data_IF_415842397584
#
_entry.id   IF_415842397584
#
_cell.length_a   1.000
_cell.length_b   1.000
_cell.length_c   1.000
_cell.angle_alpha   90.00
_cell.angle_beta   90.00
_cell.angle_gamma   90.00
#
_symmetry.space_group_name_H-M   'P 1'
#
loop_
_entity.id
_entity.type
_entity.pdbx_description
1 polymer ?
#
# COMPACT_ATOMS: atom_id res chain seq x y z
N UNK A 1 2.25 0.56 -53.83
CA UNK A 1 1.98 2.19 -54.52
C UNK A 1 1.67 2.78 -52.98
N UNK A 2 2.49 3.82 -52.15
CA UNK A 2 2.36 4.92 -51.69
C UNK A 2 1.15 4.77 -50.70
N UNK A 3 1.04 5.51 -49.57
CA UNK A 3 2.13 6.88 -49.33
C UNK A 3 2.12 6.89 -47.89
N UNK A 4 3.27 7.46 -47.11
CA UNK A 4 3.72 7.84 -45.94
C UNK A 4 2.99 8.94 -45.45
N UNK A 5 2.53 9.44 -44.49
CA UNK A 5 2.49 10.84 -43.40
C UNK A 5 3.42 10.58 -42.61
N UNK A 6 4.19 11.50 -41.94
CA UNK A 6 4.83 11.90 -41.50
C UNK A 6 4.54 13.43 -40.55
N UNK A 7 3.24 13.34 -39.38
CA UNK A 7 3.27 14.27 -38.50
C UNK A 7 4.21 14.87 -38.42
N UNK A 8 4.49 15.97 -37.73
CA UNK A 8 5.56 16.97 -37.60
C UNK A 8 4.78 17.49 -36.51
N UNK A 9 5.18 17.12 -34.90
CA UNK A 9 4.69 18.12 -33.94
C UNK A 9 6.15 19.24 -34.05
N UNK A 10 5.33 20.54 -33.83
CA UNK A 10 6.23 21.75 -32.79
C UNK A 10 6.35 21.76 -31.47
N UNK A 11 7.34 22.02 -31.22
CA UNK A 11 7.11 22.52 -29.69
C UNK A 11 6.92 24.44 -29.94
N UNK A 12 6.15 24.76 -29.12
CA UNK A 12 6.02 25.89 -29.02
C UNK A 12 6.67 26.63 -27.69
N UNK A 13 7.97 27.19 -27.36
CA UNK A 13 8.29 27.82 -26.40
C UNK A 13 7.92 29.17 -26.24
N UNK A 14 7.37 29.09 -25.38
CA UNK A 14 7.18 31.06 -25.25
C UNK A 14 8.11 31.45 -23.59
N UNK A 15 8.90 31.96 -23.83
CA UNK A 15 9.69 33.08 -22.86
C UNK A 15 8.76 34.37 -22.96
N UNK A 16 8.92 34.35 -21.23
CA UNK A 16 8.00 35.74 -20.93
C UNK A 16 9.49 36.65 -19.83
N UNK A 17 9.69 37.46 -20.28
CA UNK A 17 10.56 38.27 -19.75
C UNK A 17 9.84 39.25 -18.63
N UNK A 18 10.41 39.86 -18.17
CA UNK A 18 11.06 40.94 -16.85
C UNK A 18 10.56 42.11 -17.36
N UNK A 19 9.39 42.23 -16.60
CA UNK A 19 9.69 43.77 -16.09
C UNK A 19 9.09 44.60 -14.32
N UNK A 20 10.08 44.89 -14.27
CA UNK A 20 10.29 45.89 -12.60
C UNK A 20 9.49 46.61 -12.04
N UNK A 21 9.23 46.99 -10.79
CA UNK A 21 8.79 48.62 -10.75
C UNK A 21 8.42 48.24 -8.69
N UNK A 22 9.44 49.07 -8.63
CA UNK A 22 9.59 49.66 -7.16
C UNK A 22 8.78 50.47 -6.72
N UNK A 23 8.36 50.27 -5.67
CA UNK A 23 7.73 51.28 -4.63
C UNK A 23 7.92 51.09 -3.09
N UNK A 24 8.85 52.05 -2.40
CA UNK A 24 8.61 52.27 -1.06
C UNK A 24 8.28 52.19 0.01
N UNK A 25 8.66 51.37 1.45
CA UNK A 25 7.99 52.31 2.57
C UNK A 25 6.87 51.72 3.00
N UNK A 26 6.59 51.05 4.37
CA UNK A 26 6.66 51.47 5.54
C UNK A 26 6.71 50.81 6.78
N UNK A 27 7.56 50.92 7.47
CA UNK A 27 8.13 49.92 9.16
C UNK A 27 6.84 50.89 9.85
N UNK A 28 5.87 49.69 10.24
CA UNK A 28 5.88 49.44 11.92
C UNK A 28 6.30 48.08 12.90
N UNK A 29 6.88 48.05 13.27
CA UNK A 29 6.81 47.15 14.86
C UNK A 29 5.79 47.08 15.74
N UNK A 30 5.48 46.24 15.41
CA UNK A 30 4.25 45.62 17.01
C UNK A 30 4.86 44.11 17.04
N UNK A 31 5.36 44.23 18.38
CA UNK A 31 5.86 43.17 19.15
C UNK A 31 4.80 42.73 19.86
N UNK A 32 4.37 41.32 19.37
CA UNK A 32 3.01 40.40 20.15
C UNK A 32 4.29 39.56 20.97
N UNK A 33 4.11 39.76 21.79
CA UNK A 33 4.57 38.56 22.87
C UNK A 33 3.20 37.48 22.61
N UNK A 34 4.08 36.32 22.76
CA UNK A 34 3.09 34.85 22.81
C UNK A 34 2.70 34.09 24.47
N UNK A 35 1.91 34.72 24.55
CA UNK A 35 1.41 34.49 25.76
C UNK A 35 0.98 32.82 25.93
N UNK A 36 1.91 31.60 26.48
CA UNK A 36 1.55 29.97 26.40
C UNK A 36 -0.02 30.16 27.39
N UNK A 37 -0.89 29.50 26.46
CA UNK A 37 -1.95 29.56 27.23
C UNK A 37 -1.66 27.42 27.32
N UNK A 38 -1.84 27.27 28.55
CA UNK A 38 -1.28 25.80 29.27
C UNK A 38 -2.72 25.55 29.09
N UNK A 39 -3.44 24.86 27.81
CA UNK A 39 -4.96 24.47 28.13
C UNK A 39 -4.66 23.19 28.74
N UNK A 40 -4.81 22.60 30.13
CA UNK A 40 -5.25 21.48 30.98
C UNK A 40 -6.56 20.76 30.32
N UNK A 41 -5.85 19.88 29.78
CA UNK A 41 -7.57 18.94 28.79
C UNK A 41 -7.84 18.31 29.78
N UNK A 42 -8.95 18.22 31.02
CA UNK A 42 -9.60 17.55 31.58
C UNK A 42 -10.14 15.82 31.00
N UNK A 43 -9.66 14.83 31.24
CA UNK A 43 -9.90 13.67 30.30
C UNK A 43 -11.51 13.71 30.48
N UNK A 44 -12.21 13.72 28.86
CA UNK A 44 -13.30 13.14 28.75
C UNK A 44 -12.97 11.75 28.23
N UNK A 45 -13.71 10.49 28.88
CA UNK A 45 -13.82 9.10 28.64
C UNK A 45 -14.15 8.98 26.77
N UNK A 46 -13.04 9.02 26.13
CA UNK A 46 -13.58 8.55 24.75
C UNK A 46 -14.00 7.28 24.29
N UNK A 47 -14.03 6.87 23.43
CA UNK A 47 -14.85 5.57 23.02
C UNK A 47 -13.23 4.90 23.31
N UNK A 48 -13.71 3.33 24.01
CA UNK A 48 -12.30 2.67 24.25
C UNK A 48 -11.62 2.16 22.73
N UNK A 49 -10.49 2.74 22.99
CA UNK A 49 -9.51 2.29 21.98
C UNK A 49 -9.97 0.71 21.52
N UNK A 50 -9.36 0.43 20.12
CA UNK A 50 -9.79 -0.99 20.08
C UNK A 50 -8.47 -1.51 20.65
N UNK A 51 -8.36 -2.89 21.65
CA UNK A 51 -7.08 -2.94 21.74
C UNK A 51 -6.02 -3.81 20.76
N UNK A 52 -4.49 -3.24 20.81
CA UNK A 52 -3.65 -3.52 19.52
C UNK A 52 -3.52 -4.96 19.89
N UNK A 53 -3.36 -5.33 18.55
CA UNK A 53 -3.73 -6.76 18.43
C UNK A 53 -2.50 -7.03 19.33
N UNK A 54 -3.09 -9.06 19.81
CA UNK A 54 -1.89 -9.73 20.60
C UNK A 54 -0.34 -9.70 19.70
N UNK A 55 0.27 -9.95 20.49
CA UNK A 55 1.51 -9.80 20.13
C UNK A 55 2.42 -8.07 20.06
N UNK A 56 1.81 -6.72 19.94
CA UNK A 56 2.36 -5.48 20.16
C UNK A 56 3.31 -5.34 21.40
N UNK A 57 4.38 -4.88 21.20
CA UNK A 57 4.85 -4.75 22.56
C UNK A 57 5.91 -5.72 22.19
N UNK A 58 5.92 -6.94 21.72
CA UNK A 58 7.11 -7.69 21.75
C UNK A 58 7.98 -7.74 20.59
N UNK A 59 9.26 -7.73 20.40
CA UNK A 59 10.07 -7.87 19.11
C UNK A 59 9.62 -9.36 18.39
N UNK A 60 8.49 -9.97 19.18
CA UNK A 60 8.20 -11.12 18.46
C UNK A 60 7.52 -10.54 17.06
N UNK A 61 7.96 -11.84 15.75
CA UNK A 61 7.35 -11.65 14.35
C UNK A 61 5.59 -11.84 14.78
N UNK A 62 4.76 -11.21 14.49
CA UNK A 62 3.58 -11.60 14.70
C UNK A 62 2.93 -11.65 13.02
N UNK A 63 3.36 -12.83 12.47
CA UNK A 63 2.35 -13.35 11.64
C UNK A 63 3.75 -12.27 10.50
N UNK A 64 3.01 -11.58 9.51
CA UNK A 64 3.47 -10.74 8.70
C UNK A 64 4.13 -9.40 8.87
N UNK A 65 3.94 -8.76 10.17
CA UNK A 65 4.49 -7.58 10.95
C UNK A 65 4.87 -7.62 12.08
N UNK A 66 6.43 -6.72 12.06
CA UNK A 66 6.75 -6.77 13.42
C UNK A 66 6.36 -5.38 14.14
N UNK A 67 6.53 -5.68 15.69
CA UNK A 67 6.37 -3.94 16.30
C UNK A 67 7.54 -3.86 16.94
N UNK A 68 8.11 -3.09 17.51
CA UNK A 68 8.42 -2.15 18.70
C UNK A 68 7.82 -2.25 20.01
N UNK A 69 8.60 -2.47 21.31
CA UNK A 69 7.94 -2.20 22.18
C UNK A 69 7.28 -0.60 22.47
N UNK A 70 6.00 -0.87 23.06
CA UNK A 70 5.24 0.50 23.59
C UNK A 70 5.65 0.69 24.97
N UNK A 71 6.86 1.67 25.02
CA UNK A 71 7.69 2.17 26.51
C UNK A 71 6.94 3.43 27.05
N UNK A 72 6.15 4.09 25.85
CA UNK A 72 5.49 5.19 26.06
C UNK A 72 6.48 6.74 26.09
N UNK A 73 7.89 6.03 25.67
CA UNK A 73 8.76 7.21 25.79
C UNK A 73 9.71 7.18 24.53
N UNK A 74 9.42 6.44 23.14
CA UNK A 74 9.68 6.55 22.18
C UNK A 74 9.56 7.66 21.71
N UNK A 75 10.40 7.61 20.50
CA UNK A 75 10.44 9.08 19.43
C UNK A 75 9.77 8.60 18.55
N UNK A 76 9.14 7.67 17.98
CA UNK A 76 9.01 7.05 16.45
C UNK A 76 7.40 8.15 16.58
N UNK A 77 7.03 7.89 15.32
CA UNK A 77 5.39 8.59 15.15
C UNK A 77 4.52 7.68 15.51
N UNK A 78 4.91 6.45 15.93
CA UNK A 78 3.70 5.64 16.49
C UNK A 78 3.87 5.56 17.96
N UNK A 79 4.90 6.10 18.50
CA UNK A 79 5.16 5.88 20.03
C UNK A 79 5.90 4.06 20.29
N UNK A 80 6.28 3.55 19.12
CA UNK A 80 6.54 2.15 19.37
C UNK A 80 8.07 2.34 19.45
N UNK A 81 8.94 1.39 20.40
CA UNK A 81 10.19 1.45 19.91
C UNK A 81 11.10 1.06 18.67
N UNK A 82 11.94 2.09 18.14
CA UNK A 82 12.50 1.66 16.75
C UNK A 82 13.11 0.27 16.84
N UNK A 83 12.98 -0.33 15.55
CA UNK A 83 13.67 -1.62 15.26
C UNK A 83 14.65 -1.46 14.84
N UNK A 84 15.48 -2.42 14.91
CA UNK A 84 17.05 -2.65 14.42
C UNK A 84 16.69 -2.34 12.75
N UNK A 85 17.94 -1.55 12.27
CA UNK A 85 17.74 -1.26 10.97
C UNK A 85 18.43 -3.16 10.01
N UNK A 86 17.53 -3.82 9.16
CA UNK A 86 18.24 -4.60 8.38
C UNK A 86 18.91 -4.38 7.00
N UNK A 87 19.57 -5.16 6.70
CA UNK A 87 20.11 -5.71 5.22
C UNK A 87 18.93 -6.67 4.59
N UNK A 88 18.56 -6.25 3.15
CA UNK A 88 18.02 -7.10 2.31
C UNK A 88 18.96 -8.18 1.52
N UNK A 89 18.90 -9.33 1.74
CA UNK A 89 19.94 -10.07 1.18
C UNK A 89 19.97 -10.28 -0.65
N UNK A 90 20.78 -10.19 -1.00
CA UNK A 90 21.51 -9.69 -2.65
C UNK A 90 21.23 -11.62 -3.14
N UNK A 91 20.33 -12.43 -2.85
CA UNK A 91 20.75 -13.90 -2.85
C UNK A 91 20.31 -14.04 -4.46
N UNK A 92 21.86 -14.53 -4.94
CA UNK A 92 22.08 -14.88 -6.52
C UNK A 92 22.30 -13.68 -7.55
N UNK A 93 22.95 -12.61 -7.24
CA UNK A 93 22.89 -11.48 -7.43
C UNK A 93 23.51 -10.81 -9.18
N UNK A 94 24.14 -12.11 -9.23
CA UNK A 94 24.46 -11.96 -10.84
C UNK A 94 23.50 -12.77 -11.84
N UNK A 95 22.44 -13.15 -11.41
CA UNK A 95 21.34 -14.56 -11.41
C UNK A 95 22.04 -15.83 -12.54
N UNK A 96 22.76 -15.88 -11.91
CA UNK A 96 23.19 -16.98 -12.17
C UNK A 96 22.43 -18.36 -11.96
N UNK A 97 20.97 -18.31 -11.94
CA UNK A 97 19.90 -18.89 -12.26
C UNK A 97 19.83 -19.11 -13.50
N UNK A 98 20.15 -18.00 -14.31
CA UNK A 98 19.53 -17.61 -16.07
C UNK A 98 18.18 -17.37 -15.43
N UNK A 99 17.42 -17.14 -14.52
CA UNK A 99 15.66 -16.58 -14.38
C UNK A 99 15.54 -15.52 -15.59
N UNK A 100 13.98 -15.37 -16.01
CA UNK A 100 13.66 -14.19 -17.04
C UNK A 100 13.92 -13.36 -16.75
N UNK A 101 14.18 -12.27 -17.02
CA UNK A 101 14.56 -11.11 -16.55
C UNK A 101 13.70 -9.70 -17.26
N UNK A 102 12.90 -10.91 -18.78
CA UNK A 102 12.08 -10.06 -19.50
C UNK A 102 10.88 -9.53 -18.70
N UNK A 103 10.74 -8.05 -18.60
CA UNK A 103 9.38 -7.34 -18.34
C UNK A 103 8.45 -8.13 -18.50
N UNK A 104 7.33 -8.43 -17.63
CA UNK A 104 6.28 -8.74 -17.87
C UNK A 104 5.35 -7.83 -17.16
N UNK A 105 3.75 -7.72 -17.60
CA UNK A 105 3.20 -6.96 -16.56
C UNK A 105 2.05 -7.92 -15.98
N UNK A 106 1.74 -7.48 -14.61
CA UNK A 106 0.67 -8.08 -14.06
C UNK A 106 -0.62 -7.78 -14.40
N UNK A 107 -1.46 -9.01 -14.89
CA UNK A 107 -2.96 -8.50 -15.77
C UNK A 107 -3.90 -9.57 -15.24
N UNK A 108 -5.51 -9.06 -14.36
CA UNK A 108 -6.63 -9.49 -14.65
C UNK A 108 -7.56 -9.60 -15.58
N UNK A 109 -8.54 -10.08 -15.27
CA UNK A 109 -9.74 -9.99 -15.90
C UNK A 109 -11.03 -9.54 -15.27
N UNK A 110 -11.66 -9.04 -15.92
CA UNK A 110 -12.82 -8.46 -15.36
C UNK A 110 -13.58 -9.51 -15.18
N UNK A 111 -14.18 -9.87 -13.37
CA UNK A 111 -14.83 -11.09 -12.92
C UNK A 111 -16.23 -10.88 -13.59
N UNK A 112 -17.04 -11.49 -13.65
CA UNK A 112 -18.60 -11.67 -14.12
C UNK A 112 -19.13 -12.50 -13.36
N UNK A 113 -20.25 -12.70 -13.12
CA UNK A 113 -20.63 -14.09 -12.34
C UNK A 113 -20.70 -13.97 -10.92
N UNK A 114 -20.03 -13.43 -10.40
CA UNK A 114 -19.62 -13.47 -9.08
C UNK A 114 -18.26 -15.15 -9.17
N UNK A 115 -17.73 -14.72 -10.14
CA UNK A 115 -16.10 -15.75 -10.22
C UNK A 115 -15.30 -14.95 -10.48
N UNK A 116 -14.42 -15.59 -10.32
CA UNK A 116 -12.69 -14.87 -10.71
C UNK A 116 -12.36 -15.22 -11.99
N UNK A 117 -12.15 -14.48 -12.41
CA UNK A 117 -11.71 -14.65 -14.07
C UNK A 117 -10.73 -15.32 -14.39
N UNK A 118 -10.40 -16.04 -14.99
CA UNK A 118 -9.45 -17.25 -15.72
C UNK A 118 -7.89 -16.45 -15.03
N UNK A 119 -8.00 -15.24 -16.22
CA UNK A 119 -6.65 -14.50 -16.36
C UNK A 119 -6.14 -14.45 -14.47
N UNK A 120 -6.80 -14.30 -13.83
CA UNK A 120 -6.39 -14.10 -11.97
C UNK A 120 -6.07 -15.53 -11.89
N UNK A 121 -6.81 -16.50 -12.21
CA UNK A 121 -6.50 -18.00 -11.85
C UNK A 121 -5.48 -18.47 -12.70
N UNK A 122 -4.90 -18.18 -13.20
CA UNK A 122 -3.43 -18.51 -14.50
C UNK A 122 -2.47 -17.81 -13.54
N UNK A 123 -2.78 -16.98 -13.34
CA UNK A 123 -1.55 -15.75 -12.55
C UNK A 123 -1.32 -16.26 -11.41
N UNK A 124 -2.20 -16.91 -10.57
CA UNK A 124 -2.01 -17.22 -9.30
C UNK A 124 -1.28 -18.97 -9.15
N UNK A 125 -1.62 -19.53 -10.05
CA UNK A 125 -0.53 -21.11 -10.34
C UNK A 125 1.18 -20.31 -10.57
N UNK A 126 1.07 -19.54 -11.23
CA UNK A 126 2.78 -19.22 -11.50
C UNK A 126 3.16 -18.03 -10.34
N UNK A 127 1.98 -17.35 -9.95
CA UNK A 127 2.46 -17.03 -8.63
C UNK A 127 2.87 -18.01 -7.35
N UNK A 128 2.48 -18.82 -7.27
CA UNK A 128 2.49 -20.05 -6.33
C UNK A 128 4.05 -20.57 -6.29
N UNK A 129 4.83 -20.06 -7.33
CA UNK A 129 6.22 -20.71 -6.87
C UNK A 129 7.00 -19.65 -6.13
N UNK A 130 6.70 -18.58 -6.37
CA UNK A 130 7.26 -17.28 -5.52
C UNK A 130 6.89 -16.73 -4.32
N UNK A 131 5.67 -17.84 -3.88
CA UNK A 131 4.88 -17.62 -2.41
C UNK A 131 4.21 -15.93 -2.73
N UNK A 132 4.00 -15.49 -3.59
CA UNK A 132 3.14 -14.30 -4.72
C UNK A 132 1.67 -14.44 -4.53
N UNK A 133 0.93 -13.40 -4.25
CA UNK A 133 -0.62 -13.29 -3.82
C UNK A 133 -1.42 -12.58 -5.08
N UNK A 134 -2.52 -13.10 -5.80
CA UNK A 134 -3.39 -12.55 -6.45
C UNK A 134 -4.95 -12.56 -6.32
N UNK A 135 -4.73 -14.09 -6.06
CA UNK A 135 -6.05 -14.07 -5.77
C UNK A 135 -5.79 -15.47 -5.07
N UNK A 136 -6.87 -15.94 -3.65
CA UNK A 136 -7.02 -16.29 -2.64
C UNK A 136 -7.78 -17.59 -3.50
N UNK A 137 -7.56 -18.74 -3.75
CA UNK A 137 -8.16 -19.87 -4.51
C UNK A 137 -8.59 -20.91 -4.04
N UNK A 138 -9.49 -20.41 -2.58
CA UNK A 138 -9.87 -21.56 -1.69
C UNK A 138 -11.43 -21.45 -1.97
N UNK A 139 -11.69 -20.94 -2.73
CA UNK A 139 -13.49 -20.78 -3.15
C UNK A 139 -14.28 -20.08 -1.55
N UNK A 140 -13.51 -19.82 -0.84
CA UNK A 140 -14.25 -18.64 0.70
C UNK A 140 -14.59 -17.30 -0.09
N UNK A 141 -15.97 -16.57 0.09
CA UNK A 141 -16.31 -15.94 0.05
C UNK A 141 -15.48 -14.35 0.68
N UNK A 142 -14.26 -14.62 0.55
CA UNK A 142 -13.20 -13.36 1.17
C UNK A 142 -12.94 -12.25 0.25
N UNK A 143 -12.63 -11.53 0.94
CA UNK A 143 -11.99 -9.76 0.06
C UNK A 143 -10.55 -9.34 1.15
N UNK A 144 -10.33 -9.57 0.52
CA UNK A 144 -8.69 -8.37 1.08
C UNK A 144 -8.26 -7.38 0.44
N UNK A 145 -8.68 -6.17 1.23
CA UNK A 145 -9.01 -5.20 0.21
C UNK A 145 -7.45 -4.47 0.86
N UNK A 146 -6.85 -3.86 -0.05
CA UNK A 146 -5.46 -3.07 -0.57
C UNK A 146 -5.44 -1.95 -0.98
N UNK A 147 -4.94 -1.13 -0.60
CA UNK A 147 -4.74 0.24 -1.20
C UNK A 147 -3.08 0.58 -1.40
N UNK A 148 -2.50 1.51 -2.72
CA UNK A 148 -1.60 2.06 -3.15
C UNK A 148 -1.35 3.28 -2.81
N UNK A 149 -0.64 3.35 -2.13
CA UNK A 149 0.01 4.63 -2.12
C UNK A 149 1.37 5.36 -1.86
N UNK A 150 1.22 6.24 -3.56
CA UNK A 150 1.92 6.94 -3.80
C UNK A 150 2.55 8.40 -3.29
N UNK A 151 1.21 8.41 -2.95
CA UNK A 151 1.30 10.00 -2.03
C UNK A 151 -0.18 10.41 -1.25
N UNK A 152 -0.01 10.94 -0.39
CA UNK A 152 -0.85 11.77 0.55
C UNK A 152 -2.18 12.72 -0.54
N UNK A 153 -3.37 12.57 -0.63
CA UNK A 153 -4.03 13.44 -1.56
C UNK A 153 -5.34 14.09 -0.40
N UNK A 154 -5.07 13.45 0.40
CA UNK A 154 -6.05 14.18 2.05
C UNK A 154 -7.41 13.02 2.14
N UNK A 155 -7.53 12.22 1.29
CA UNK A 155 -8.58 11.15 1.05
C UNK A 155 -8.59 9.85 2.39
N UNK A 156 -7.09 9.61 2.44
CA UNK A 156 -6.50 8.65 3.55
C UNK A 156 -7.51 8.52 4.66
N UNK A 157 -7.12 9.61 5.67
CA UNK A 157 -7.80 9.72 7.07
C UNK A 157 -9.53 9.26 6.56
N UNK A 158 -10.03 9.57 5.85
CA UNK A 158 -11.77 9.16 5.33
C UNK A 158 -11.76 7.81 5.52
N UNK A 159 -10.65 7.45 4.57
CA UNK A 159 -10.51 5.52 4.30
C UNK A 159 -10.24 5.08 5.60
N UNK A 160 -9.67 5.18 6.44
CA UNK A 160 -9.15 4.75 7.70
C UNK A 160 -10.59 5.10 8.52
N UNK A 161 -11.38 6.27 8.97
CA UNK A 161 -12.28 6.26 8.92
C UNK A 161 -13.18 5.28 9.31
N UNK A 162 -13.51 5.26 7.99
CA UNK A 162 -14.63 4.44 7.50
C UNK A 162 -13.97 2.77 7.46
N UNK A 163 -12.98 2.45 8.00
CA UNK A 163 -12.32 0.98 8.12
C UNK A 163 -12.04 0.71 9.34
N UNK A 164 -12.44 1.87 10.21
CA UNK A 164 -11.98 1.47 11.99
C UNK A 164 -13.97 1.59 11.98
N UNK A 165 -14.90 2.12 11.22
CA UNK A 165 -15.89 1.93 12.12
C UNK A 165 -16.64 0.72 11.85
N UNK A 166 -16.61 0.16 10.70
CA UNK A 166 -17.05 -0.93 9.93
C UNK A 166 -15.96 -1.80 10.38
N UNK A 167 -15.41 -2.11 11.18
CA UNK A 167 -14.07 -2.73 11.78
C UNK A 167 -13.98 -4.25 10.69
N UNK A 168 -13.26 -3.37 9.56
CA UNK A 168 -12.62 -3.90 8.34
C UNK A 168 -11.20 -3.80 8.29
N UNK A 169 -10.35 -4.73 8.03
CA UNK A 169 -8.43 -4.67 7.64
C UNK A 169 -8.55 -4.44 6.50
N UNK A 170 -6.95 -3.81 6.19
CA UNK A 170 -6.43 -3.64 4.81
C UNK A 170 -5.42 -3.44 5.00
N UNK A 171 -4.72 -3.68 3.60
CA UNK A 171 -3.46 -3.69 3.54
C UNK A 171 -2.71 -2.10 3.05
N UNK A 172 -2.12 -1.25 3.08
CA UNK A 172 -1.75 -0.37 2.53
C UNK A 172 -0.47 -0.13 1.61
N UNK A 173 0.44 -0.22 1.19
CA UNK A 173 1.54 -0.43 0.32
C UNK A 173 1.90 0.98 -0.25
N UNK A 174 3.10 1.40 0.73
CA UNK A 174 3.50 2.88 0.82
C UNK A 174 4.88 2.77 0.50
N UNK A 175 5.33 3.93 -1.11
CA UNK A 175 6.11 3.92 -0.85
C UNK A 175 6.92 5.16 0.15
N UNK A 176 8.18 5.05 0.16
CA UNK A 176 9.26 6.00 0.66
C UNK A 176 8.95 7.56 1.06
N UNK A 177 8.18 8.01 -0.11
CA UNK A 177 8.14 9.50 -0.15
C UNK A 177 6.89 9.79 0.68
N UNK A 178 5.64 8.80 0.38
CA UNK A 178 4.55 9.63 1.35
C UNK A 178 4.63 8.85 2.54
N UNK A 179 5.60 7.78 3.12
CA UNK A 179 6.30 7.66 4.71
C UNK A 179 6.85 9.25 4.88
N UNK A 180 7.29 9.69 4.60
CA UNK A 180 8.00 10.82 4.65
C UNK A 180 6.96 12.71 4.29
N UNK A 181 6.51 12.29 3.75
CA UNK A 181 5.31 13.32 3.49
C UNK A 181 3.96 13.53 4.19
N UNK A 182 3.54 12.46 4.40
CA UNK A 182 2.83 12.03 6.04
C UNK A 182 2.81 10.66 6.98
N UNK A 183 3.60 11.34 7.99
CA UNK A 183 4.10 10.17 9.09
C UNK A 183 3.18 9.61 9.97
N UNK A 184 1.79 10.85 9.80
CA UNK A 184 0.80 10.83 10.94
C UNK A 184 -0.39 9.72 10.58
N UNK A 185 -0.43 10.00 8.81
CA UNK A 185 -1.39 9.06 8.57
C UNK A 185 -0.73 7.77 8.45
N UNK A 186 0.56 7.45 7.99
CA UNK A 186 0.94 5.83 8.26
C UNK A 186 0.76 5.62 9.50
N UNK A 187 1.43 6.49 10.76
CA UNK A 187 1.05 5.94 11.90
C UNK A 187 -0.16 5.42 12.25
N UNK A 188 -1.22 6.07 11.65
CA UNK A 188 -2.57 5.62 12.38
C UNK A 188 -2.84 4.52 11.31
N UNK A 189 -2.58 4.02 10.39
CA UNK A 189 -2.80 2.49 9.46
C UNK A 189 -2.04 1.89 10.47
N UNK A 190 -0.94 2.08 10.73
CA UNK A 190 -0.13 0.56 11.90
C UNK A 190 -0.63 0.72 13.58
N UNK A 191 -1.10 1.46 14.07
CA UNK A 191 -1.99 1.82 15.42
C UNK A 191 -3.20 1.05 15.05
N UNK A 192 -3.72 1.19 14.02
CA UNK A 192 -5.18 0.33 14.16
C UNK A 192 -5.09 -0.23 13.35
N UNK A 193 -4.14 -1.24 13.17
CA UNK A 193 -3.86 -2.30 13.16
C UNK A 193 -3.90 -2.84 11.79
N UNK A 194 -3.74 -2.55 10.72
CA UNK A 194 -3.79 -2.40 9.58
C UNK A 194 -2.36 -3.02 9.00
N UNK A 195 -2.03 -4.01 7.58
CA UNK A 195 -0.75 -3.82 7.62
C UNK A 195 -0.27 -2.67 6.73
N UNK A 196 0.82 -1.87 6.59
CA UNK A 196 1.78 -1.40 6.14
C UNK A 196 3.08 -1.86 5.42
N UNK A 197 2.68 -2.55 4.06
CA UNK A 197 3.60 -2.80 3.47
C UNK A 197 4.41 -2.28 2.20
N UNK A 198 5.37 -2.75 1.43
CA UNK A 198 6.25 -2.16 1.04
C UNK A 198 6.07 -1.58 -0.30
N UNK A 199 5.89 -0.37 -0.81
CA UNK A 199 5.64 -0.34 -2.28
C UNK A 199 7.34 0.39 -2.77
N UNK A 200 8.18 -0.02 -2.53
CA UNK A 200 9.49 0.78 -3.25
C UNK A 200 9.54 1.98 -2.34
N UNK A 201 10.68 2.38 -2.79
CA UNK A 201 11.69 3.58 -2.56
C UNK A 201 11.19 4.61 -3.79
N UNK A 202 11.32 4.34 -4.64
CA UNK A 202 10.93 5.58 -5.55
C UNK A 202 10.24 5.16 -7.16
N UNK A 203 9.17 4.07 -6.89
CA UNK A 203 8.63 3.51 -7.68
C UNK A 203 9.10 3.03 -9.01
N UNK A 204 9.89 2.49 -9.13
CA UNK A 204 10.52 2.06 -10.25
C UNK A 204 9.65 0.86 -11.14
N UNK A 205 10.09 0.52 -12.14
CA UNK A 205 9.48 -0.46 -13.12
C UNK A 205 10.96 -1.57 -12.20
N UNK A 206 10.91 -2.87 -11.77
CA UNK A 206 11.28 -3.48 -11.24
C UNK A 206 11.70 -4.80 -12.06
N UNK A 207 11.47 -4.77 -13.65
CA UNK A 207 12.19 -5.50 -14.20
C UNK A 207 12.96 -4.58 -15.35
N UNK A 208 13.33 -3.54 -14.42
CA UNK A 208 14.37 -2.45 -15.96
C UNK A 208 15.49 -2.56 -14.72
N UNK A 209 15.27 -2.83 -13.31
CA UNK A 209 16.58 -2.28 -12.73
C UNK A 209 16.98 -3.80 -12.29
N UNK A 210 18.76 -3.74 -11.77
CA UNK A 210 19.14 -5.25 -11.27
C UNK A 210 18.94 -5.41 -9.78
N UNK A 211 19.25 -6.68 -9.81
CA UNK A 211 18.87 -7.25 -8.29
C UNK A 211 19.45 -6.66 -6.81
N UNK A 212 20.36 -5.98 -6.97
CA UNK A 212 21.14 -5.08 -6.18
C UNK A 212 20.45 -4.06 -6.18
N UNK A 213 19.81 -3.29 -7.24
CA UNK A 213 19.15 -2.16 -6.84
C UNK A 213 17.58 -2.35 -6.43
N UNK A 214 17.03 -3.34 -6.81
CA UNK A 214 16.30 -3.80 -6.15
C UNK A 214 15.82 -4.13 -4.82
N UNK A 215 16.70 -5.13 -4.33
CA UNK A 215 16.96 -4.73 -2.73
C UNK A 215 17.27 -3.48 -2.23
N UNK A 216 17.88 -2.64 -2.77
CA UNK A 216 17.82 -0.92 -1.97
C UNK A 216 16.83 -0.59 -1.84
N UNK A 217 15.72 -0.51 -3.33
CA UNK A 217 14.29 -0.51 -2.82
C UNK A 217 13.82 -0.77 -1.76
N UNK A 218 13.69 -1.90 -1.65
CA UNK A 218 13.02 -2.31 -0.28
C UNK A 218 13.26 -2.67 0.36
N UNK A 219 15.01 -2.56 0.72
CA UNK A 219 15.23 -2.07 2.06
C UNK A 219 15.70 -0.45 2.97
N UNK A 220 14.84 0.62 1.78
CA UNK A 220 15.22 1.49 2.16
C UNK A 220 13.94 1.87 2.73
N UNK A 221 12.68 1.38 2.54
CA UNK A 221 11.57 1.85 2.64
C UNK A 221 11.03 1.11 4.47
N UNK A 222 11.76 -0.50 4.10
CA UNK A 222 11.88 -1.25 5.24
C UNK A 222 12.34 -0.71 6.42
N UNK A 223 13.91 0.01 6.08
CA UNK A 223 14.45 0.35 7.34
C UNK A 223 14.33 1.70 7.62
N UNK A 224 13.22 2.65 7.37
CA UNK A 224 12.41 3.60 7.32
C UNK A 224 11.27 3.19 8.43
N UNK A 225 10.08 2.27 8.03
CA UNK A 225 9.29 1.85 8.77
C UNK A 225 10.21 1.86 10.68
N UNK A 226 11.37 0.59 10.03
CA UNK A 226 12.17 0.01 11.56
C UNK A 226 12.29 1.46 12.51
N UNK A 227 13.12 2.34 11.52
CA UNK A 227 13.50 3.32 12.79
C UNK A 227 12.46 4.57 12.87
N UNK A 228 11.48 4.75 12.13
CA UNK A 228 10.70 5.83 12.41
C UNK A 228 9.33 5.39 13.13
N UNK A 229 8.60 4.26 12.63
CA UNK A 229 7.36 3.87 13.16
C UNK A 229 7.67 2.58 14.16
N UNK A 230 8.95 2.19 14.24
CA UNK A 230 9.19 0.50 14.98
C UNK A 230 8.25 -0.51 14.62
N UNK A 231 8.32 -0.11 13.33
CA UNK A 231 7.50 -1.46 12.54
C UNK A 231 7.79 -1.88 11.48
N UNK A 232 7.47 -3.19 10.65
CA UNK A 232 7.67 -3.65 9.58
C UNK A 232 7.11 -4.25 9.25
N UNK A 233 6.89 -4.79 8.11
CA UNK A 233 6.36 -6.21 7.26
C UNK A 233 6.72 -6.53 6.26
N UNK A 234 6.21 -7.71 5.65
CA UNK A 234 7.24 -8.97 4.71
C UNK A 234 6.37 -9.00 3.71
N UNK A 235 5.04 -7.96 3.62
CA UNK A 235 4.48 -7.71 2.11
C UNK A 235 4.87 -6.74 1.35
N UNK A 236 5.56 -6.94 0.03
CA UNK A 236 6.14 -6.39 -0.88
C UNK A 236 4.87 -6.05 -2.50
N UNK A 237 4.51 -4.58 -2.79
CA UNK A 237 3.65 -4.66 -4.34
C UNK A 237 5.06 -4.19 -5.15
N UNK A 238 5.05 -4.83 -6.34
CA UNK A 238 5.84 -4.28 -7.50
C UNK A 238 4.90 -3.44 -7.97
N UNK A 239 5.61 -1.59 -8.13
CA UNK A 239 5.69 -0.76 -8.70
C UNK A 239 4.64 -1.38 -10.29
N UNK A 240 3.60 -0.45 -10.49
CA UNK A 240 2.74 -0.56 -11.98
C UNK A 240 2.44 -1.83 -12.12
N UNK A 241 2.64 -2.74 -10.85
CA UNK A 241 2.00 -4.29 -11.42
C UNK A 241 3.42 -4.73 -12.89
N UNK A 242 4.67 -4.47 -12.65
CA UNK A 242 5.67 -4.72 -13.45
C UNK A 242 6.56 -5.38 -12.71
N UNK A 243 6.93 -6.60 -13.17
CA UNK A 243 7.85 -7.21 -12.67
C UNK A 243 8.73 -8.34 -13.81
N UNK A 244 9.55 -9.12 -13.26
CA UNK A 244 10.29 -10.19 -13.84
C UNK A 244 10.22 -11.47 -13.20
N UNK A 245 10.38 -12.81 -13.92
CA UNK A 245 10.76 -14.14 -12.92
C UNK A 245 11.82 -13.89 -12.15
N UNK A 246 13.16 -13.17 -12.40
CA UNK A 246 14.11 -13.06 -11.34
C UNK A 246 13.81 -11.92 -10.21
N UNK A 247 13.10 -10.78 -10.95
CA UNK A 247 12.69 -9.75 -9.83
C UNK A 247 11.79 -10.70 -8.76
N UNK A 248 10.77 -11.50 -9.07
CA UNK A 248 9.93 -12.09 -8.01
C UNK A 248 10.87 -13.12 -7.19
N UNK A 249 11.86 -13.90 -8.13
CA UNK A 249 12.79 -14.39 -6.89
C UNK A 249 13.52 -13.78 -6.16
N UNK A 250 13.99 -12.73 -6.32
CA UNK A 250 14.67 -12.00 -5.37
C UNK A 250 13.80 -11.63 -4.18
N UNK A 251 12.08 -10.99 -4.17
CA UNK A 251 11.57 -10.50 -3.22
C UNK A 251 11.12 -11.83 -2.18
N UNK A 252 10.83 -12.89 -3.24
CA UNK A 252 11.17 -14.09 -2.22
C UNK A 252 11.71 -14.60 -1.44
N UNK A 253 12.85 -14.73 -2.26
CA UNK A 253 14.34 -14.35 -1.56
C UNK A 253 14.62 -14.12 0.21
N UNK A 254 13.94 -12.78 -0.12
CA UNK A 254 14.16 -11.58 0.44
C UNK A 254 13.25 -11.96 1.77
N UNK A 255 12.52 -12.73 1.49
CA UNK A 255 11.10 -12.88 2.73
C UNK A 255 9.96 -12.22 2.64
N UNK A 256 9.62 -11.76 1.39
CA UNK A 256 8.74 -11.13 1.30
C UNK A 256 7.82 -11.41 0.79
N UNK A 257 6.78 -11.52 0.67
CA UNK A 257 5.55 -12.13 0.07
C UNK A 257 4.99 -10.70 -0.87
N UNK A 258 4.95 -11.10 -2.22
CA UNK A 258 4.53 -9.99 -2.87
C UNK A 258 2.94 -10.04 -3.32
N UNK A 259 2.15 -9.41 -3.31
CA UNK A 259 0.72 -8.94 -3.39
C UNK A 259 0.74 -7.95 -4.95
N UNK A 260 -0.08 -9.19 -5.69
CA UNK A 260 -0.89 -8.03 -7.06
C UNK A 260 -2.35 -8.34 -6.39
N UNK A 261 -3.30 -8.42 -7.55
CA UNK A 261 -4.49 -8.19 -7.63
C UNK A 261 -5.42 -9.17 -8.31
N UNK A 262 -6.38 -8.90 -8.10
CA UNK A 262 -7.88 -9.77 -9.48
C UNK A 262 -8.64 -9.15 -9.07
N UNK A 263 -8.64 -8.16 -8.68
CA UNK A 263 -10.18 -6.61 -9.06
C UNK A 263 -9.20 -5.13 -8.52
N UNK A 264 -9.04 -4.28 -9.73
CA UNK A 264 -9.11 -3.20 -9.99
C UNK A 264 -9.77 -2.33 -10.68
N UNK A 265 -9.78 -1.05 -10.59
CA UNK A 265 -9.91 -0.05 -11.55
C UNK A 265 -9.35 0.73 -11.79
N UNK A 266 -9.30 2.01 -13.05
CA UNK A 266 -8.75 3.17 -12.87
C UNK A 266 -8.78 4.12 -12.01
N UNK A 267 -8.60 4.59 -10.72
CA UNK A 267 -9.08 4.80 -9.79
C UNK A 267 -7.79 6.27 -9.36
N UNK A 268 -6.65 6.18 -9.99
CA UNK A 268 -5.79 6.71 -9.36
C UNK A 268 -5.52 8.17 -10.28
N UNK A 269 -6.35 8.28 -11.12
CA UNK A 269 -6.21 9.75 -11.92
C UNK A 269 -7.14 11.18 -11.27
N UNK A 270 -6.68 11.40 -9.82
CA UNK A 270 -7.28 12.77 -9.35
C UNK A 270 -7.93 13.72 -10.50
N UNK A 271 -7.42 13.92 -11.64
CA UNK A 271 -8.55 14.98 -12.28
C UNK A 271 -9.52 14.13 -13.38
N UNK A 272 -9.75 12.86 -13.32
CA UNK A 272 -10.85 11.81 -13.63
C UNK A 272 -11.60 11.21 -13.03
N UNK A 273 -12.10 11.95 -12.47
CA UNK A 273 -12.81 11.18 -11.23
C UNK A 273 -14.51 11.27 -11.94
N UNK A 274 -15.07 10.12 -11.23
CA UNK A 274 -16.23 10.07 -12.00
C UNK A 274 -17.65 9.79 -10.97
N UNK A 275 -17.46 10.02 -10.19
CA UNK A 275 -18.19 9.82 -8.54
C UNK A 275 -18.67 8.61 -7.59
N UNK A 276 -18.17 8.96 -6.54
CA UNK A 276 -19.14 7.83 -5.90
C UNK A 276 -20.05 6.54 -5.81
N UNK A 277 -20.80 6.90 -7.27
CA UNK A 277 -21.57 5.56 -7.61
C UNK A 277 -21.15 4.94 -8.71
N UNK A 278 -20.23 5.40 -9.43
CA UNK A 278 -19.39 5.14 -10.53
C UNK A 278 -18.59 4.04 -9.58
N UNK A 279 -17.58 4.40 -8.27
CA UNK A 279 -16.87 3.79 -7.95
C UNK A 279 -17.52 2.84 -7.21
N UNK A 280 -18.17 2.63 -6.53
CA UNK A 280 -19.43 1.62 -5.84
C UNK A 280 -19.64 0.67 -6.72
N UNK A 281 -20.50 1.22 -8.62
CA UNK A 281 -21.26 -0.01 -9.30
C UNK A 281 -19.78 -0.84 -10.27
N UNK A 282 -18.46 0.03 -10.09
CA UNK A 282 -17.73 -0.80 -10.56
C UNK A 282 -16.81 -1.77 -9.52
N UNK A 283 -16.89 -1.43 -8.43
CA UNK A 283 -16.01 -2.37 -7.51
C UNK A 283 -17.23 -3.45 -7.33
N UNK A 284 -18.22 -3.05 -6.96
CA UNK A 284 -19.43 -4.09 -6.60
C UNK A 284 -19.54 -5.18 -7.46
N UNK A 285 -19.83 -4.68 -8.89
CA UNK A 285 -19.57 -5.38 -9.74
C UNK A 285 -18.46 -6.87 -9.99
N UNK A 286 -17.46 -6.61 -9.76
CA UNK A 286 -16.47 -7.12 -9.81
C UNK A 286 -15.82 -8.10 -8.66
N UNK A 287 -16.51 -8.58 -7.87
CA UNK A 287 -16.65 -8.93 -6.82
C UNK A 287 -16.55 -10.55 -6.50
N UNK A 288 -15.90 -11.33 -6.18
CA UNK A 288 -15.45 -12.61 -6.41
C UNK A 288 -14.99 -13.46 -5.27
N UNK A 289 -15.66 -14.47 -5.07
CA UNK A 289 -14.14 -15.39 -4.18
C UNK A 289 -12.70 -15.05 -4.09
N UNK A 290 -12.17 -14.75 -2.69
CA UNK A 290 -10.84 -15.23 -2.65
C UNK A 290 -10.28 -13.28 -3.69
N UNK A 291 -11.21 -12.09 -3.53
CA UNK A 291 -10.95 -11.10 -4.26
C UNK A 291 -9.47 -10.53 -3.25
N UNK A 292 -8.24 -10.36 -4.32
CA UNK A 292 -7.69 -9.34 -3.69
C UNK A 292 -8.02 -8.05 -4.24
N UNK A 293 -8.75 -6.70 -4.05
CA UNK A 293 -8.97 -5.64 -4.15
C UNK A 293 -8.39 -4.60 -4.18
N UNK A 294 -7.17 -4.23 -5.21
CA UNK A 294 -7.08 -2.99 -5.26
C UNK A 294 -7.25 -1.26 -5.55
N UNK A 295 -7.52 -0.65 -4.26
CA UNK A 295 -7.76 0.71 -4.78
C UNK A 295 -6.51 1.47 -4.55
N UNK A 296 -6.50 2.72 -4.82
CA UNK A 296 -5.56 3.91 -4.66
C UNK A 296 -6.31 4.87 -3.68
N UNK A 297 -5.67 5.40 -2.41
CA UNK A 297 -5.96 5.73 -1.37
C UNK A 297 -6.32 7.19 -1.96
N UNK A 298 -5.51 8.21 -2.86
CA UNK A 298 -5.92 9.15 -3.48
C UNK A 298 -6.80 9.68 -4.04
N UNK A 299 -8.09 8.44 -4.37
CA UNK A 299 -9.14 8.81 -5.31
C UNK A 299 -10.75 9.01 -4.14
N UNK A 300 -10.73 10.37 -4.18
CA UNK A 300 -11.93 10.60 -3.65
C UNK A 300 -13.26 10.01 -3.84
N UNK A 301 -13.32 9.25 -5.31
CA UNK A 301 -14.66 8.26 -5.39
C UNK A 301 -14.74 7.01 -4.59
N UNK A 302 -13.23 6.89 -3.98
CA UNK A 302 -13.28 5.37 -3.17
C UNK A 302 -13.76 6.03 -1.99
N UNK A 303 -12.77 6.64 -1.18
CA UNK A 303 -13.13 7.55 0.18
C UNK A 303 -14.62 7.20 0.30
N UNK A 304 -15.33 7.94 -0.19
CA UNK A 304 -16.90 8.53 -0.35
C UNK A 304 -17.84 6.75 -0.93
N UNK A 305 -17.18 6.08 -1.56
CA UNK A 305 -17.50 5.42 -1.80
C UNK A 305 -17.79 3.79 -0.75
N UNK A 306 -16.42 3.70 -0.12
CA UNK A 306 -15.78 2.28 1.07
C UNK A 306 -16.91 2.07 1.70
N UNK A 307 -17.65 3.01 2.53
CA UNK A 307 -18.66 2.16 3.69
C UNK A 307 -20.04 1.96 2.60
N UNK A 308 -19.80 2.15 1.50
CA UNK A 308 -21.57 1.72 0.56
C UNK A 308 -20.78 0.41 0.26
N UNK A 309 -19.61 0.29 -0.02
CA UNK A 309 -18.93 -1.15 -0.74
C UNK A 309 -18.66 -1.83 0.37
N UNK A 310 -18.78 -2.16 1.26
CA UNK A 310 -18.22 -2.11 2.41
C UNK A 310 -19.74 -3.22 3.25
N UNK A 311 -20.12 -2.39 2.81
CA UNK A 311 -21.94 -2.85 3.55
C UNK A 311 -22.53 -3.80 2.04
N UNK A 312 -22.26 -3.42 0.96
CA UNK A 312 -22.93 -3.94 -0.26
C UNK A 312 -22.77 -5.77 0.07
N UNK A 313 -20.83 -5.63 -0.45
CA UNK A 313 -20.23 -7.04 0.10
C UNK A 313 -20.58 -7.85 1.15
N UNK A 314 -20.73 -7.55 2.41
CA UNK A 314 -21.23 -8.08 3.72
C UNK A 314 -22.61 -8.78 3.20
N UNK A 315 -23.66 -7.38 2.42
CA UNK A 315 -24.92 -8.58 2.50
C UNK A 315 -24.96 -9.28 1.64
N UNK A 316 -24.00 -9.17 0.40
CA UNK A 316 -23.37 -10.74 -0.62
C UNK A 316 -22.98 -11.51 -0.12
N UNK A 317 -22.41 -11.41 1.51
CA UNK A 317 -21.53 -12.89 1.90
C UNK A 317 -20.44 -12.70 2.03
N UNK A 318 -19.80 -11.53 1.37
CA UNK A 318 -18.62 -11.62 1.95
C UNK A 318 -18.17 -11.28 3.27
N UNK A 319 -16.38 -11.81 3.75
CA UNK A 319 -15.96 -11.50 5.06
C UNK A 319 -14.46 -10.42 4.44
N UNK A 320 -14.30 -10.12 5.06
CA UNK A 320 -12.76 -8.65 4.90
C UNK A 320 -11.92 -9.73 5.93
N UNK A 321 -10.83 -9.76 5.51
CA UNK A 321 -9.67 -10.66 5.96
C UNK A 321 -8.47 -9.81 5.54
N UNK A 322 -7.48 -10.15 6.75
CA UNK A 322 -6.32 -9.60 6.53
C UNK A 322 -5.26 -10.57 5.64
N UNK A 323 -4.44 -9.59 4.76
CA UNK A 323 -4.03 -10.71 3.76
C UNK A 323 -3.06 -11.74 4.51
N UNK A 324 -3.64 -13.12 3.73
CA UNK A 324 -2.91 -14.20 4.40
C UNK A 324 -1.20 -14.73 4.41
N UNK A 325 -1.09 -14.54 5.46
CA UNK A 325 0.61 -15.37 5.69
C UNK A 325 0.35 -16.49 5.18
N UNK A 326 1.17 -17.48 4.07
CA UNK A 326 1.35 -18.98 4.26
C UNK A 326 3.10 -19.06 4.36
N UNK A 327 3.50 -19.84 5.75
CA UNK A 327 4.33 -19.90 5.73
C UNK A 327 4.93 -21.32 5.03
N UNK A 328 5.17 -21.28 3.60
CA UNK A 328 5.82 -22.50 3.04
C UNK A 328 6.74 -23.62 3.70
N UNK A 329 6.40 -24.20 4.45
CA UNK A 329 7.35 -25.38 5.12
C UNK A 329 7.00 -26.21 4.43
N UNK A 330 8.48 -26.69 3.92
CA UNK A 330 8.53 -27.95 2.84
C UNK A 330 7.68 -29.10 2.93
N UNK A 331 6.96 -29.04 4.32
CA UNK A 331 5.88 -30.32 5.14
C UNK A 331 4.73 -30.44 4.81
N UNK A 332 4.13 -29.34 5.27
CA UNK A 332 2.74 -28.71 5.63
C UNK A 332 2.31 -27.18 5.59
N UNK A 333 1.30 -27.41 4.41
CA UNK A 333 0.46 -26.45 3.91
C UNK A 333 -0.39 -25.94 5.95
N UNK A 334 -0.01 -24.98 6.74
CA UNK A 334 -1.13 -24.87 7.51
C UNK A 334 -1.71 -23.44 7.50
N UNK A 335 -2.44 -23.03 7.50
CA UNK A 335 -3.21 -22.19 7.69
C UNK A 335 -3.58 -21.95 8.93
N UNK A 336 -3.53 -20.80 9.60
CA UNK A 336 -3.35 -19.87 10.85
C UNK A 336 -4.46 -19.16 10.39
N UNK A 337 -5.54 -19.34 10.78
CA UNK A 337 -6.45 -18.19 10.47
C UNK A 337 -6.75 -18.39 12.24
N UNK A 338 -6.97 -16.52 12.49
CA UNK A 338 -7.02 -15.68 13.36
C UNK A 338 -8.67 -15.56 13.64
N UNK A 339 -9.19 -15.62 14.63
CA UNK A 339 -10.39 -15.35 15.11
C UNK A 339 -10.26 -13.97 16.09
N UNK A 340 -10.87 -12.92 15.39
CA UNK A 340 -11.01 -11.53 16.32
C UNK A 340 -11.67 -11.82 17.71
#
# INVERSE_FOLDING_TARGET
>A
MKKLCLGLIVFCITLFSSCGGNTEENTTNTTNELTETTTTITGTTGPTEAPFPEGMGTNKRNGESFYGENTGTSKTYTGLEPLPETTIPVVDKDNLKNLSEKSESHSYGVSKDGKPHEISVNFQKVYDKYNALCLDTSGEKVIYLTFDCGYENGCTNEILDVLKEKQVPAAFFVTLPYLKSAPEVASRMILEGHVVGNHSDTHPNFSTINRTQMAKEIENVDNYLRTHFGYSSNYFRFPQGAYSESALDLVNNAGYKSVFWSSAYADWDVNNLKGKQYAFDTVTSRLHPGCVLLLHAVSKDNAEALGDIIDYARSEGYEFKQLPWVVCTKKSIVFKSWKW
#
